data_IF_636613342254
#
_entry.id   IF_636613342254
#
_cell.length_a   1.000
_cell.length_b   1.000
_cell.length_c   1.000
_cell.angle_alpha   90.00
_cell.angle_beta   90.00
_cell.angle_gamma   90.00
#
_symmetry.space_group_name_H-M   'P 1'
#
loop_
_entity.id
_entity.type
_entity.pdbx_description
1 polymer ?
#
# COMPACT_ATOMS: atom_id res chain seq x y z
N UNK A 1 -2.27 11.67 31.03
CA UNK A 1 -1.12 10.79 30.39
C UNK A 1 0.20 11.83 30.98
N UNK A 2 0.79 11.19 31.77
CA UNK A 2 2.48 11.86 32.11
C UNK A 2 3.09 11.47 31.00
N UNK A 3 3.75 12.61 30.46
CA UNK A 3 4.92 13.16 29.62
C UNK A 3 5.92 12.58 29.97
N UNK A 4 5.89 10.85 29.82
CA UNK A 4 7.17 10.49 30.53
C UNK A 4 8.46 10.80 29.16
N UNK A 5 9.78 11.04 29.47
CA UNK A 5 10.50 12.07 28.19
C UNK A 5 11.23 10.54 27.95
N UNK A 6 11.24 10.53 26.53
CA UNK A 6 12.42 9.17 25.97
C UNK A 6 14.03 9.53 26.54
N UNK A 7 14.29 10.44 26.97
CA UNK A 7 15.66 10.17 27.97
C UNK A 7 15.84 9.25 29.36
N UNK A 8 14.52 9.29 29.96
CA UNK A 8 14.50 8.45 30.43
C UNK A 8 13.83 7.13 30.29
N UNK A 9 13.38 6.80 29.26
CA UNK A 9 13.54 4.85 29.17
C UNK A 9 14.89 4.55 28.87
N UNK A 10 14.50 3.00 29.58
CA UNK A 10 15.19 2.09 29.06
C UNK A 10 15.13 1.48 27.69
N UNK A 11 16.48 1.17 27.04
CA UNK A 11 16.21 0.28 25.93
C UNK A 11 15.05 -0.70 25.64
N UNK A 12 15.03 -1.52 26.82
CA UNK A 12 13.57 -2.29 26.93
C UNK A 12 12.32 -1.35 26.59
N UNK A 13 12.04 -0.53 27.07
CA UNK A 13 11.11 0.48 26.58
C UNK A 13 10.97 1.10 25.53
N UNK A 14 12.11 1.53 25.09
CA UNK A 14 12.43 2.21 23.59
C UNK A 14 12.26 1.42 22.96
N UNK A 15 12.36 0.22 22.43
CA UNK A 15 12.19 -1.45 21.68
C UNK A 15 10.68 -1.22 21.89
N UNK A 16 10.25 -1.33 23.20
CA UNK A 16 8.73 -1.65 22.85
C UNK A 16 7.95 -0.24 22.11
N UNK A 17 8.00 1.09 22.64
CA UNK A 17 7.39 1.92 22.06
C UNK A 17 7.78 2.01 20.70
N UNK A 18 8.57 1.80 19.95
CA UNK A 18 9.43 1.92 18.58
C UNK A 18 8.31 0.36 17.50
N UNK A 19 8.47 -0.39 18.20
CA UNK A 19 7.39 -1.58 18.02
C UNK A 19 6.15 -1.47 17.81
N UNK A 20 5.29 -0.81 18.94
CA UNK A 20 3.84 -0.06 19.31
C UNK A 20 3.67 0.71 17.77
N UNK A 21 4.98 1.64 17.59
CA UNK A 21 4.44 2.64 16.49
C UNK A 21 4.64 1.93 15.07
N UNK A 22 5.52 1.36 15.36
CA UNK A 22 5.47 0.16 14.13
C UNK A 22 4.00 -0.56 13.16
N UNK A 23 3.50 -1.12 14.36
CA UNK A 23 2.47 -1.85 14.42
C UNK A 23 1.34 -0.89 14.02
N UNK A 24 1.41 0.27 14.93
CA UNK A 24 0.20 1.08 14.13
C UNK A 24 0.22 1.79 13.04
N UNK A 25 1.48 1.65 12.37
CA UNK A 25 2.01 2.51 11.26
C UNK A 25 1.84 1.22 10.45
N UNK A 26 1.71 0.35 10.70
CA UNK A 26 1.67 -1.15 9.27
C UNK A 26 -0.10 -1.22 9.62
N UNK A 27 -0.54 -1.27 10.17
CA UNK A 27 -2.04 -1.41 10.31
C UNK A 27 -2.92 -0.71 10.03
N UNK A 28 -2.18 0.97 10.20
CA UNK A 28 -2.91 2.13 9.33
C UNK A 28 -3.26 1.62 8.00
N UNK A 29 -3.67 0.57 7.54
CA UNK A 29 -4.01 0.66 6.27
C UNK A 29 -5.63 1.53 5.97
N UNK A 30 -5.78 2.51 4.86
CA UNK A 30 -6.72 3.36 4.92
C UNK A 30 -8.12 2.07 4.72
N UNK A 31 -8.75 2.65 5.02
CA UNK A 31 -10.18 1.84 5.68
C UNK A 31 -10.78 2.52 4.21
N UNK A 32 -11.24 1.24 3.15
CA UNK A 32 -11.83 1.75 1.72
C UNK A 32 -13.47 1.60 2.11
N UNK A 33 -14.48 2.50 2.42
CA UNK A 33 -15.56 2.60 2.74
C UNK A 33 -16.45 2.37 1.81
N UNK A 34 -15.54 2.24 0.69
CA UNK A 34 -16.38 1.54 -0.84
C UNK A 34 -17.06 0.26 -0.38
N UNK A 35 -17.88 -0.15 -1.00
CA UNK A 35 -18.56 -1.34 -1.00
C UNK A 35 -17.70 -2.65 -2.63
N UNK A 36 -17.91 -3.81 -2.58
CA UNK A 36 -16.73 -4.29 -3.48
C UNK A 36 -17.50 -3.72 -4.89
N UNK A 37 -18.83 -4.14 -4.94
CA UNK A 37 -19.77 -3.30 -5.98
C UNK A 37 -19.68 -1.95 -6.84
N UNK A 38 -19.25 -1.10 -5.81
CA UNK A 38 -18.56 0.27 -5.92
C UNK A 38 -17.01 0.22 -6.56
N UNK A 39 -16.04 -0.54 -6.38
CA UNK A 39 -15.32 -0.61 -6.37
C UNK A 39 -15.07 -1.44 -7.96
N UNK A 40 -15.72 -2.46 -7.73
CA UNK A 40 -15.97 -2.96 -9.60
C UNK A 40 -16.13 -1.74 -10.53
N UNK A 41 -17.29 -0.77 -10.38
CA UNK A 41 -17.99 -0.42 -11.38
C UNK A 41 -17.03 1.00 -11.30
N UNK A 42 -15.88 0.81 -10.38
CA UNK A 42 -15.14 2.12 -10.55
C UNK A 42 -13.59 1.53 -11.74
N UNK A 43 -13.57 0.47 -11.50
CA UNK A 43 -12.63 -0.62 -12.27
C UNK A 43 -12.68 -0.55 -13.38
N UNK A 44 -14.48 -0.41 -14.34
CA UNK A 44 -14.76 -1.04 -15.34
C UNK A 44 -14.74 0.81 -15.76
N UNK A 45 -14.87 1.04 -15.20
CA UNK A 45 -15.08 3.31 -15.28
C UNK A 45 -13.83 3.67 -15.90
N UNK A 46 -12.49 3.10 -15.44
CA UNK A 46 -11.52 3.50 -15.17
C UNK A 46 -10.45 2.51 -16.66
N UNK A 47 -11.40 1.67 -17.09
CA UNK A 47 -10.85 0.36 -17.62
C UNK A 47 -10.30 1.50 -19.50
N UNK A 48 -8.95 1.43 -19.34
CA UNK A 48 -9.12 2.22 -20.91
C UNK A 48 -8.54 0.54 -22.01
N UNK A 49 -9.47 0.48 -22.99
CA UNK A 49 -9.41 -0.18 -23.80
C UNK A 49 -7.79 -0.11 -24.93
N UNK A 50 -6.66 -0.56 -24.84
CA UNK A 50 -5.90 -0.53 -25.84
C UNK A 50 -6.84 -0.47 -27.33
N UNK A 51 -6.14 0.48 -28.18
CA UNK A 51 -6.72 0.65 -29.71
C UNK A 51 -6.20 -0.37 -30.55
N UNK A 52 -6.52 -0.38 -31.34
CA UNK A 52 -6.28 -2.00 -32.42
C UNK A 52 -4.93 -1.81 -32.82
N UNK A 53 -4.33 -2.82 -32.45
CA UNK A 53 -2.76 -2.91 -33.44
C UNK A 53 -1.20 -2.43 -31.54
N UNK A 54 -2.30 -1.74 -30.79
CA UNK A 54 -1.45 -1.64 -29.51
C UNK A 54 -0.72 -3.06 -28.85
N UNK A 55 0.79 -2.80 -28.93
CA UNK A 55 1.47 -4.24 -27.94
C UNK A 55 0.60 -4.63 -27.04
N UNK A 56 0.39 -5.85 -26.84
CA UNK A 56 0.13 -6.72 -26.05
C UNK A 56 0.62 -6.81 -24.59
N UNK A 57 0.24 -6.97 -23.74
CA UNK A 57 0.76 -6.79 -21.80
C UNK A 57 1.90 -7.53 -22.43
N UNK A 58 1.83 -8.69 -22.71
CA UNK A 58 2.76 -9.94 -22.75
C UNK A 58 4.17 -9.69 -24.19
N UNK A 59 3.81 -9.15 -25.41
CA UNK A 59 4.44 -8.65 -25.69
C UNK A 59 5.22 -7.46 -25.56
N UNK A 60 4.98 -6.60 -24.51
CA UNK A 60 5.64 -5.96 -23.83
C UNK A 60 6.82 -5.89 -22.81
N UNK A 61 6.14 -7.51 -22.11
CA UNK A 61 6.87 -7.95 -21.32
C UNK A 61 8.07 -8.63 -21.59
N UNK A 62 7.98 -9.16 -22.96
CA UNK A 62 8.81 -10.12 -23.95
C UNK A 62 10.17 -9.26 -24.34
N UNK A 63 10.17 -8.03 -25.24
CA UNK A 63 11.01 -7.36 -25.41
C UNK A 63 11.79 -6.74 -24.16
N UNK A 64 11.00 -6.11 -22.71
CA UNK A 64 11.82 -5.80 -21.83
C UNK A 64 12.98 -6.99 -21.44
N UNK A 65 12.40 -7.86 -21.31
CA UNK A 65 13.40 -9.15 -21.05
C UNK A 65 14.07 -9.66 -21.97
N UNK A 66 14.16 -9.51 -23.11
CA UNK A 66 15.10 -9.86 -24.38
C UNK A 66 16.03 -8.48 -25.25
N UNK A 67 15.79 -7.38 -24.43
CA UNK A 67 16.61 -6.32 -24.79
C UNK A 67 18.02 -6.98 -24.08
#
# INVERSE_FOLDING_TARGET
>A
MSTERVADMTIGELRRFVTQIVDEKLHDSPEDDRTLEEVLASMDRIRWTPPPGARTTLEMIQEDRNA
#
